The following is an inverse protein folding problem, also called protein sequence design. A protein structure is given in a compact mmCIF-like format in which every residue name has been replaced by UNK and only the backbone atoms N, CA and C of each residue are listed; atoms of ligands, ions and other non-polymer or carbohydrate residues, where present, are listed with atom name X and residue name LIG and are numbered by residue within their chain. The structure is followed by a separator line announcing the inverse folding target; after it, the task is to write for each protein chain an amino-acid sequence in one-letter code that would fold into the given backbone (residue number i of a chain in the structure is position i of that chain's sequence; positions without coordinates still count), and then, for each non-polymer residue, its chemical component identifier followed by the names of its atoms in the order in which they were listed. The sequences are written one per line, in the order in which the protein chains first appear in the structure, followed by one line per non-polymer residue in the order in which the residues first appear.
data_IF_916486636857
#
_entry.id   IF_916486636857
#
_cell.length_a   1.000
_cell.length_b   1.000
_cell.length_c   1.000
_cell.angle_alpha   90.00
_cell.angle_beta   90.00
_cell.angle_gamma   90.00
#
_symmetry.space_group_name_H-M   'P 1'
#
loop_
_entity.id
_entity.type
_entity.pdbx_description
1 polymer ?
#
# COMPACT_ATOMS: atom_id res chain seq x y z
N UNK A 1 0.51 20.60 62.35
CA UNK A 1 -0.29 20.41 60.91
C UNK A 1 0.30 21.16 59.98
N UNK A 2 0.74 20.10 59.19
CA UNK A 2 1.53 20.42 57.47
C UNK A 2 1.23 19.59 57.16
N UNK A 3 0.70 19.86 55.52
CA UNK A 3 0.50 19.52 54.37
C UNK A 3 2.01 18.19 53.81
N UNK A 4 1.34 16.80 52.97
CA UNK A 4 2.55 16.06 52.06
C UNK A 4 2.81 16.51 50.80
N UNK A 5 3.44 16.78 50.40
CA UNK A 5 4.30 16.61 49.35
C UNK A 5 3.69 15.18 48.43
N UNK A 6 3.01 15.49 47.32
CA UNK A 6 3.27 13.99 46.25
C UNK A 6 4.70 14.17 45.75
N UNK A 7 5.38 13.07 45.92
CA UNK A 7 5.86 12.57 45.30
C UNK A 7 5.76 11.23 44.18
N UNK A 8 5.62 11.84 43.21
CA UNK A 8 4.85 10.47 41.74
C UNK A 8 6.19 9.89 41.51
N UNK A 9 6.51 8.85 42.17
CA UNK A 9 7.07 8.41 40.94
C UNK A 9 6.95 7.11 39.73
N UNK A 10 7.58 7.87 38.93
CA UNK A 10 7.24 6.92 37.27
C UNK A 10 8.17 5.87 36.90
N UNK A 11 8.08 4.78 37.33
CA UNK A 11 8.95 3.87 36.91
C UNK A 11 8.67 3.94 34.97
N UNK A 12 9.79 3.98 34.50
CA UNK A 12 9.57 4.22 33.02
C UNK A 12 10.53 2.40 33.16
N UNK A 13 10.66 1.66 32.00
CA UNK A 13 11.57 0.43 31.68
C UNK A 13 12.35 0.59 30.84
N UNK A 14 13.46 0.44 31.12
CA UNK A 14 14.76 0.55 30.40
C UNK A 14 15.02 0.68 29.01
N UNK A 15 13.86 -0.12 28.20
CA UNK A 15 13.65 0.58 26.90
C UNK A 15 13.16 1.29 26.32
N UNK A 16 11.88 2.50 26.83
CA UNK A 16 11.39 3.79 27.10
C UNK A 16 12.49 4.71 27.33
N UNK A 17 13.73 4.37 28.02
CA UNK A 17 14.80 5.33 28.42
C UNK A 17 15.85 5.38 27.17
N UNK A 18 16.36 4.42 26.51
CA UNK A 18 17.17 4.39 25.47
C UNK A 18 16.13 4.72 24.52
N UNK A 19 15.41 4.85 23.85
CA UNK A 19 14.65 5.95 23.09
C UNK A 19 14.68 7.26 23.09
N UNK A 20 14.63 7.74 24.21
CA UNK A 20 14.36 9.36 24.70
C UNK A 20 16.15 10.23 24.78
N UNK A 21 17.15 9.02 24.64
CA UNK A 21 18.08 9.78 24.82
C UNK A 21 19.13 9.49 23.53
N UNK A 22 18.42 8.97 22.44
CA UNK A 22 19.22 9.65 21.22
C UNK A 22 20.46 8.78 20.90
N UNK A 23 20.98 7.76 21.18
CA UNK A 23 22.58 7.07 21.34
C UNK A 23 22.52 5.96 19.99
N UNK A 24 23.31 5.51 19.19
CA UNK A 24 23.29 4.34 18.43
C UNK A 24 22.97 2.97 19.13
N UNK A 25 22.26 2.19 18.62
CA UNK A 25 22.60 0.87 19.37
C UNK A 25 22.87 0.06 18.22
N UNK A 26 24.23 -0.36 18.09
CA UNK A 26 24.99 -1.82 17.19
C UNK A 26 24.44 -2.79 17.54
N UNK A 27 24.10 -3.99 16.85
CA UNK A 27 23.74 -4.94 16.85
C UNK A 27 23.76 -6.29 17.88
N UNK A 28 23.35 -6.89 18.51
CA UNK A 28 23.54 -8.26 18.92
C UNK A 28 24.05 -8.37 20.28
N UNK A 29 23.72 -8.42 21.59
CA UNK A 29 24.65 -9.19 22.53
C UNK A 29 23.24 -10.14 22.67
N UNK A 30 23.70 -11.53 23.35
CA UNK A 30 22.56 -12.11 24.06
C UNK A 30 23.42 -11.99 25.04
N UNK A 31 22.08 -11.42 26.52
CA UNK A 31 22.70 -11.70 27.62
C UNK A 31 21.42 -12.29 28.32
N UNK A 32 21.94 -13.44 29.36
CA UNK A 32 21.24 -14.47 30.11
C UNK A 32 20.18 -13.89 31.11
N UNK A 33 19.30 -14.33 31.15
CA UNK A 33 18.24 -14.12 32.64
C UNK A 33 18.49 -14.51 33.52
N UNK A 34 19.73 -14.59 34.45
CA UNK A 34 19.25 -14.69 35.61
C UNK A 34 19.57 -12.90 36.85
N UNK A 35 18.83 -12.78 37.51
CA UNK A 35 18.75 -12.11 38.79
C UNK A 35 18.22 -10.75 38.73
N UNK A 36 16.86 -10.36 38.41
CA UNK A 36 16.01 -9.59 38.73
C UNK A 36 14.67 -10.01 39.70
N UNK A 37 15.50 -9.98 41.03
CA UNK A 37 13.99 -10.01 42.03
C UNK A 37 12.75 -9.59 41.53
N UNK A 38 12.01 -9.67 41.90
CA UNK A 38 10.38 -9.63 41.64
C UNK A 38 9.89 -8.12 42.46
N UNK A 39 9.51 -6.81 41.60
CA UNK A 39 9.08 -6.00 41.94
C UNK A 39 7.72 -5.82 41.36
N UNK A 40 6.88 -6.49 42.06
CA UNK A 40 5.44 -6.46 41.58
C UNK A 40 4.70 -5.17 41.10
N UNK A 41 5.03 -4.83 39.62
CA UNK A 41 4.00 -3.56 39.29
C UNK A 41 3.09 -3.47 39.08
N UNK A 42 1.96 -2.81 40.00
CA UNK A 42 0.64 -2.91 39.58
C UNK A 42 0.12 -3.09 38.13
N UNK A 43 -0.63 -3.75 37.59
CA UNK A 43 -1.43 -3.74 36.56
C UNK A 43 -2.18 -2.30 36.74
N UNK A 44 -1.63 -1.45 36.08
CA UNK A 44 -2.33 -0.11 35.86
C UNK A 44 -3.20 -0.57 34.50
N UNK A 45 -4.34 -0.53 34.55
CA UNK A 45 -4.96 -0.45 33.65
C UNK A 45 -4.82 1.39 32.80
N UNK A 46 -3.89 1.25 31.82
CA UNK A 46 -3.52 2.47 31.16
C UNK A 46 -4.88 2.66 29.82
N UNK A 47 -5.70 3.54 30.33
CA UNK A 47 -7.02 3.56 29.54
C UNK A 47 -6.82 4.06 27.98
N UNK A 48 -7.04 3.12 27.18
CA UNK A 48 -7.33 2.87 25.90
C UNK A 48 -6.84 3.94 24.99
N UNK A 49 -7.32 5.57 25.19
CA UNK A 49 -6.88 6.60 24.37
C UNK A 49 -5.64 7.29 24.71
N UNK A 50 -4.63 6.49 25.79
CA UNK A 50 -3.54 6.54 26.57
C UNK A 50 -2.31 5.59 25.90
N UNK A 51 -2.35 4.52 25.43
CA UNK A 51 -2.35 3.16 25.01
C UNK A 51 -1.32 3.87 23.21
N UNK A 52 -3.18 4.14 22.86
CA UNK A 52 -2.95 4.80 21.46
C UNK A 52 -2.37 5.87 21.17
N UNK A 53 -1.68 7.43 21.89
CA UNK A 53 -1.21 8.48 21.64
C UNK A 53 0.20 7.92 21.73
N UNK A 54 0.74 6.42 23.03
CA UNK A 54 2.08 6.13 22.90
C UNK A 54 2.43 5.28 21.88
N UNK A 55 1.53 4.15 21.47
CA UNK A 55 1.85 4.17 20.06
C UNK A 55 1.96 4.64 18.67
N UNK A 56 1.28 5.76 18.92
CA UNK A 56 1.83 6.81 17.57
C UNK A 56 3.21 7.49 18.14
N UNK A 57 3.59 7.78 18.95
CA UNK A 57 4.41 8.29 19.12
C UNK A 57 5.90 7.66 19.18
N UNK A 58 5.29 6.21 19.18
CA UNK A 58 6.59 5.52 19.09
C UNK A 58 6.54 4.76 17.74
N UNK A 59 5.83 5.13 16.63
CA UNK A 59 5.61 5.05 15.27
C UNK A 59 6.60 6.11 14.92
N UNK A 60 5.88 7.42 14.88
CA UNK A 60 6.97 8.64 14.74
C UNK A 60 8.47 8.94 14.91
N UNK A 61 8.83 8.30 16.51
CA UNK A 61 9.97 7.97 17.18
C UNK A 61 10.74 7.24 16.00
N UNK A 62 10.17 6.18 15.36
CA UNK A 62 10.57 4.87 14.77
C UNK A 62 10.84 5.51 13.47
N UNK A 63 10.04 6.08 12.77
CA UNK A 63 10.04 6.48 11.72
C UNK A 63 11.20 8.08 11.12
N UNK A 64 11.34 8.83 12.65
CA UNK A 64 12.50 9.80 13.19
C UNK A 64 13.97 8.84 12.77
N UNK A 65 14.09 7.93 13.53
CA UNK A 65 15.15 6.90 13.51
C UNK A 65 15.11 5.93 12.17
N UNK A 66 14.72 5.82 12.07
CA UNK A 66 14.59 4.75 10.49
C UNK A 66 15.23 5.80 9.55
N UNK A 67 16.68 5.88 9.31
CA UNK A 67 17.21 6.31 8.15
C UNK A 67 16.28 5.80 7.05
N UNK A 68 15.62 6.57 6.22
CA UNK A 68 15.39 6.49 5.56
C UNK A 68 16.36 6.85 4.46
N UNK A 69 17.75 6.70 3.91
CA UNK A 69 18.69 7.64 3.31
C UNK A 69 17.75 8.45 2.18
N UNK A 70 18.18 9.92 1.95
CA UNK A 70 17.49 9.95 0.92
C UNK A 70 17.87 9.96 -0.64
N UNK A 71 19.06 9.34 -0.37
CA UNK A 71 20.09 8.51 -1.61
C UNK A 71 19.38 7.13 -2.12
N UNK A 72 19.16 6.74 -3.12
CA UNK A 72 18.66 5.40 -3.24
C UNK A 72 19.43 4.28 -2.34
N UNK A 73 18.78 3.24 -1.89
CA UNK A 73 19.94 2.20 -1.50
C UNK A 73 20.70 1.50 -2.83
N UNK A 74 21.54 2.32 -3.33
CA UNK A 74 23.04 1.41 -4.00
C UNK A 74 23.45 0.37 -3.39
N UNK A 75 23.04 -0.98 -4.07
CA UNK A 75 24.10 -2.54 -3.73
C UNK A 75 23.45 -2.88 -2.46
N UNK A 76 22.38 -2.82 -1.93
CA UNK A 76 21.72 -3.67 -0.72
C UNK A 76 21.67 -4.74 -1.58
N UNK A 77 22.10 -5.66 -0.50
CA UNK A 77 22.23 -7.06 -1.05
C UNK A 77 20.82 -7.72 -0.96
N UNK A 78 20.47 -9.31 -1.67
CA UNK A 78 19.38 -9.37 -2.19
C UNK A 78 19.07 -9.95 -0.05
N UNK A 79 17.88 -9.72 0.40
CA UNK A 79 17.42 -10.56 1.53
C UNK A 79 17.60 -11.86 1.09
N UNK A 80 18.04 -12.33 2.68
CA UNK A 80 18.50 -13.58 3.15
C UNK A 80 17.55 -14.48 3.43
N UNK A 81 16.90 -15.08 2.26
CA UNK A 81 15.67 -15.97 1.77
C UNK A 81 15.70 -17.37 2.17
N UNK A 82 17.11 -17.96 2.39
CA UNK A 82 16.82 -19.03 3.02
C UNK A 82 17.57 -19.36 4.39
N UNK A 83 17.77 -18.45 4.99
CA UNK A 83 17.76 -18.40 6.69
C UNK A 83 16.03 -19.46 7.07
N UNK A 84 16.36 -19.79 8.08
CA UNK A 84 15.36 -20.45 8.99
C UNK A 84 14.32 -19.55 9.20
N UNK A 85 14.54 -18.42 9.50
CA UNK A 85 13.57 -16.98 9.43
C UNK A 85 12.71 -16.42 7.98
N UNK A 86 13.47 -16.23 7.10
CA UNK A 86 12.79 -15.75 5.66
C UNK A 86 12.36 -17.18 4.97
N UNK A 87 12.67 -18.39 5.53
CA UNK A 87 12.45 -19.84 4.05
C UNK A 87 10.81 -19.43 3.93
N UNK A 88 10.19 -20.03 2.74
CA UNK A 88 8.75 -19.91 1.98
C UNK A 88 7.34 -20.77 3.09
N UNK A 89 7.15 -20.55 3.39
CA UNK A 89 5.76 -21.75 3.73
C UNK A 89 4.52 -20.58 3.25
N UNK A 90 3.56 -21.93 2.58
CA UNK A 90 2.45 -21.19 2.42
C UNK A 90 1.41 -20.88 3.08
N UNK A 91 0.48 -19.93 3.20
CA UNK A 91 -0.94 -19.36 3.87
C UNK A 91 -1.68 -20.93 4.75
N UNK A 92 -1.67 -21.23 6.01
CA UNK A 92 -2.23 -22.02 6.40
C UNK A 92 -4.04 -21.28 6.53
N UNK A 93 -5.01 -21.90 6.68
CA UNK A 93 -6.49 -21.84 6.90
C UNK A 93 -6.55 -20.46 7.46
N UNK A 94 -6.02 -20.30 8.29
CA UNK A 94 -5.96 -18.77 9.48
C UNK A 94 -5.37 -17.79 9.06
N UNK A 95 -4.40 -17.88 7.85
CA UNK A 95 -3.46 -17.28 7.48
C UNK A 95 -3.85 -15.91 6.31
N UNK A 96 -4.03 -14.53 6.54
CA UNK A 96 -4.50 -13.63 5.61
C UNK A 96 -3.84 -13.04 4.92
N UNK A 97 -4.23 -12.96 3.65
CA UNK A 97 -3.57 -12.56 2.15
C UNK A 97 -4.77 -11.83 1.31
N UNK A 98 -4.56 -11.33 0.73
CA UNK A 98 -5.28 -10.38 0.05
C UNK A 98 -5.00 -9.74 -1.11
N UNK A 99 -5.52 -8.23 -1.72
CA UNK A 99 -5.20 -7.85 -3.00
C UNK A 99 -3.73 -7.77 -3.21
N UNK A 100 -2.96 -7.30 -2.14
CA UNK A 100 -1.78 -6.80 -2.46
C UNK A 100 -0.62 -8.44 -2.51
N UNK A 101 0.25 -8.21 -3.41
CA UNK A 101 1.03 -9.96 -3.98
C UNK A 101 2.14 -9.55 -3.08
N UNK A 102 2.59 -8.42 -3.15
CA UNK A 102 3.90 -8.03 -2.14
C UNK A 102 4.03 -7.96 -1.10
N UNK A 103 2.88 -7.85 -0.39
CA UNK A 103 2.44 -8.20 0.98
C UNK A 103 2.44 -9.74 1.41
N UNK A 104 1.40 -10.18 0.41
CA UNK A 104 1.14 -11.68 -0.05
C UNK A 104 2.70 -12.51 0.27
N UNK A 105 3.42 -12.16 -0.54
CA UNK A 105 5.16 -12.75 -0.55
C UNK A 105 5.52 -12.89 0.90
N UNK A 106 5.62 -11.10 0.89
CA UNK A 106 6.28 -10.79 2.20
C UNK A 106 5.74 -12.03 3.53
N UNK A 107 4.42 -12.10 3.65
CA UNK A 107 4.04 -12.90 4.54
C UNK A 107 4.03 -14.19 4.25
N UNK A 108 4.58 -14.66 3.41
CA UNK A 108 4.65 -16.43 2.79
C UNK A 108 5.99 -16.66 3.18
N UNK A 109 6.81 -15.49 3.37
CA UNK A 109 8.74 -15.76 3.54
C UNK A 109 8.61 -15.30 5.00
N UNK A 110 7.89 -14.46 5.79
CA UNK A 110 7.99 -14.08 7.32
C UNK A 110 8.45 -13.11 7.03
N UNK A 111 9.00 -11.63 6.37
CA UNK A 111 9.11 -11.02 6.89
C UNK A 111 8.34 -9.94 7.37
N UNK A 112 7.21 -10.15 6.79
CA UNK A 112 5.94 -9.97 7.85
C UNK A 112 5.34 -11.23 8.95
N UNK A 113 4.57 -10.66 10.20
CA UNK A 113 3.75 -12.08 10.36
C UNK A 113 3.45 -12.86 9.45
N UNK A 114 3.35 -14.27 9.40
CA UNK A 114 2.69 -15.52 8.69
C UNK A 114 1.13 -15.23 8.85
N UNK A 115 0.50 -14.85 9.64
CA UNK A 115 -0.77 -14.66 9.69
C UNK A 115 -1.31 -13.94 9.36
N UNK A 116 -0.90 -12.43 8.23
CA UNK A 116 -0.84 -11.91 7.67
C UNK A 116 -1.63 -10.34 8.99
N UNK A 117 -1.26 -10.41 9.56
CA UNK A 117 -1.40 -8.97 10.50
C UNK A 117 -0.43 -8.67 10.87
N UNK A 118 0.14 -7.29 10.41
CA UNK A 118 1.42 -6.85 9.54
C UNK A 118 1.36 -5.16 10.55
N UNK A 119 2.40 -5.39 11.54
CA UNK A 119 2.72 -3.94 11.65
C UNK A 119 2.80 -2.86 10.65
N UNK A 120 2.35 -1.77 10.53
CA UNK A 120 2.31 -0.81 9.47
C UNK A 120 3.85 -0.47 8.92
N UNK A 121 4.34 0.02 9.85
CA UNK A 121 5.88 -0.12 10.07
C UNK A 121 6.90 -0.89 9.30
N UNK A 122 6.68 -1.85 9.58
CA UNK A 122 7.51 -3.85 9.33
C UNK A 122 6.70 -3.77 8.41
N UNK A 123 5.93 -3.42 7.65
CA UNK A 123 5.11 -3.58 6.47
C UNK A 123 6.09 -2.71 5.56
N UNK A 124 6.14 -1.59 5.45
CA UNK A 124 7.33 -0.97 5.02
C UNK A 124 8.94 -1.21 4.84
N UNK A 125 8.83 -1.41 5.74
CA UNK A 125 10.68 -1.70 6.06
C UNK A 125 10.98 -3.01 4.91
N UNK A 126 10.05 -4.22 4.95
CA UNK A 126 10.17 -4.96 4.29
C UNK A 126 9.69 -4.61 2.95
N UNK A 127 9.23 -4.09 2.70
CA UNK A 127 8.93 -3.88 1.08
C UNK A 127 9.78 -3.33 0.45
N UNK A 128 10.38 -2.13 1.49
CA UNK A 128 11.78 -1.62 0.58
C UNK A 128 12.81 -2.25 0.38
N UNK A 129 12.85 -2.99 1.60
CA UNK A 129 14.47 -4.19 2.05
C UNK A 129 14.28 -5.34 0.70
N UNK A 130 13.16 -6.12 0.63
CA UNK A 130 12.65 -7.36 -0.68
C UNK A 130 12.58 -6.77 -1.72
N UNK A 131 11.89 -5.70 -1.92
CA UNK A 131 11.68 -5.17 -3.43
C UNK A 131 12.32 -3.99 -3.86
N UNK A 132 12.85 -3.47 -3.24
CA UNK A 132 13.37 -1.96 -3.40
C UNK A 132 12.57 -0.88 -3.52
N UNK A 133 11.56 -0.96 -3.37
CA UNK A 133 10.18 -0.07 -3.32
C UNK A 133 10.85 1.17 -2.66
N UNK A 134 10.44 2.36 -3.10
CA UNK A 134 10.97 3.86 -2.69
C UNK A 134 10.17 3.63 -1.25
N UNK A 135 10.56 3.97 -0.60
CA UNK A 135 10.01 4.46 0.93
C UNK A 135 8.66 6.28 0.73
N UNK A 136 8.92 6.84 -0.33
CA UNK A 136 8.19 7.68 -0.93
C UNK A 136 6.75 6.98 -1.03
N UNK A 137 6.65 5.97 -1.92
CA UNK A 137 5.27 5.02 -2.21
C UNK A 137 4.84 4.21 -0.71
N UNK A 138 5.46 3.57 0.05
CA UNK A 138 5.61 2.24 0.97
C UNK A 138 4.81 3.29 1.98
N UNK A 139 5.47 4.69 2.37
CA UNK A 139 5.13 5.46 3.44
C UNK A 139 3.47 5.83 2.90
N UNK A 140 3.35 6.37 1.48
CA UNK A 140 1.77 6.78 1.26
C UNK A 140 1.09 5.42 1.61
N UNK A 141 1.41 4.22 0.80
CA UNK A 141 0.57 2.55 0.92
C UNK A 141 0.24 2.67 2.76
N UNK A 142 1.84 3.25 3.43
CA UNK A 142 1.06 2.60 5.28
C UNK A 142 -0.44 3.54 5.40
N UNK A 143 0.01 5.14 4.95
CA UNK A 143 -1.03 6.31 5.14
C UNK A 143 -2.53 5.17 4.71
N UNK A 144 -2.35 4.85 3.43
CA UNK A 144 -3.80 4.56 3.09
C UNK A 144 -4.41 3.52 3.59
N UNK A 145 -3.25 2.45 4.06
CA UNK A 145 -3.39 1.68 5.49
C UNK A 145 -4.24 1.76 6.19
N UNK A 146 -4.29 2.84 6.73
CA UNK A 146 -5.19 3.03 8.20
C UNK A 146 -6.47 2.95 8.16
N UNK A 147 -7.10 2.95 7.05
CA UNK A 147 -8.29 2.89 7.05
C UNK A 147 -8.87 1.58 7.08
N UNK A 148 -7.89 0.37 7.10
CA UNK A 148 -8.73 -0.95 7.58
C UNK A 148 -7.39 -1.07 8.74
N UNK A 149 -6.86 -0.77 9.21
CA UNK A 149 -5.85 -1.03 10.55
C UNK A 149 -6.71 -0.76 11.67
N UNK A 150 -6.14 -1.82 12.72
CA UNK A 150 -6.36 -1.58 13.98
C UNK A 150 -5.18 -0.14 14.41
N UNK A 151 -5.61 0.44 15.07
CA UNK A 151 -4.61 1.54 15.41
C UNK A 151 -4.58 1.91 16.60
N UNK A 152 -5.20 0.89 17.61
CA UNK A 152 -4.55 1.19 19.07
C UNK A 152 -3.13 0.57 18.70
N UNK A 153 -3.15 -0.92 17.91
CA UNK A 153 -1.69 -1.73 17.82
C UNK A 153 -1.08 -1.30 16.45
N UNK A 154 -1.70 -0.38 15.93
CA UNK A 154 -1.13 0.45 14.41
C UNK A 154 -0.25 -0.77 13.40
N UNK A 155 -1.74 -1.88 13.39
CA UNK A 155 -1.41 -3.19 12.32
C UNK A 155 -2.19 -3.53 11.61
N UNK A 156 -2.10 -4.05 10.57
CA UNK A 156 -3.33 -4.08 9.17
C UNK A 156 -3.48 -5.55 9.35
N UNK A 157 -4.26 -6.23 8.61
CA UNK A 157 -4.73 -7.21 7.96
C UNK A 157 -4.41 -7.09 7.02
N UNK A 158 -3.24 -8.01 6.26
CA UNK A 158 -3.34 -8.12 4.34
C UNK A 158 -4.55 -8.61 3.92
N UNK A 159 -5.36 -9.34 4.39
CA UNK A 159 -6.36 -9.50 3.79
C UNK A 159 -7.71 -9.07 4.25
N UNK A 160 -8.71 -9.91 4.17
CA UNK A 160 -10.19 -9.53 4.86
C UNK A 160 -10.19 -9.02 6.62
N UNK A 161 -11.21 -8.73 7.26
CA UNK A 161 -11.10 -8.34 8.40
C UNK A 161 -11.27 -9.48 9.37
N UNK A 162 -10.62 -8.93 10.63
CA UNK A 162 -10.39 -10.11 11.65
C UNK A 162 -11.35 -9.93 12.60
N UNK A 163 -12.05 -11.07 13.27
CA UNK A 163 -12.71 -10.95 14.37
C UNK A 163 -11.74 -10.76 15.36
N UNK A 164 -11.35 -9.33 15.77
CA UNK A 164 -10.88 -9.41 16.90
C UNK A 164 -12.09 -8.58 18.22
N UNK A 165 -12.49 -9.35 19.13
CA UNK A 165 -13.69 -9.02 20.61
C UNK A 165 -13.51 -7.72 20.74
N UNK A 166 -11.89 -6.88 21.02
CA UNK A 166 -11.48 -5.81 21.86
C UNK A 166 -12.10 -4.77 20.11
N UNK A 167 -11.90 -4.90 19.08
CA UNK A 167 -11.98 -4.37 17.98
C UNK A 167 -13.36 -4.04 17.84
N UNK A 168 -14.23 -4.75 17.76
CA UNK A 168 -15.61 -5.31 18.09
C UNK A 168 -16.06 -4.49 18.92
N UNK A 169 -15.37 -4.41 19.84
CA UNK A 169 -15.87 -3.10 21.50
C UNK A 169 -15.69 -1.84 21.33
N UNK A 170 -14.58 -1.46 20.74
CA UNK A 170 -14.13 -0.08 20.61
C UNK A 170 -14.60 0.52 19.31
N UNK A 171 -14.57 -0.42 18.16
CA UNK A 171 -14.93 0.01 16.98
C UNK A 171 -15.93 0.86 16.50
N UNK A 172 -16.68 0.74 17.68
CA UNK A 172 -17.73 2.27 17.84
C UNK A 172 -17.09 3.86 18.13
N UNK A 173 -15.79 4.05 18.55
CA UNK A 173 -15.03 5.12 18.96
C UNK A 173 -14.23 5.24 17.70
N UNK A 174 -13.55 4.08 17.37
CA UNK A 174 -12.00 4.27 16.80
C UNK A 174 -12.11 3.75 14.94
N UNK A 175 -13.42 3.50 14.72
CA UNK A 175 -13.90 2.73 13.69
C UNK A 175 -13.09 1.43 13.38
N UNK A 176 -13.76 0.18 12.85
CA UNK A 176 -13.79 -1.11 12.78
C UNK A 176 -12.53 -1.70 11.86
N UNK A 177 -11.60 -2.56 12.32
CA UNK A 177 -10.49 -2.48 11.43
C UNK A 177 -10.88 -3.74 10.18
N UNK A 178 -10.90 -3.32 8.99
CA UNK A 178 -11.73 -3.94 7.95
C UNK A 178 -10.86 -4.98 7.18
N UNK A 179 -9.37 -4.59 7.39
CA UNK A 179 -8.11 -5.24 6.62
C UNK A 179 -8.16 -4.65 5.00
N UNK A 180 -7.08 -4.87 4.68
CA UNK A 180 -7.01 -4.32 3.30
C UNK A 180 -8.36 -5.10 2.28
N UNK A 181 -8.91 -5.93 1.99
CA UNK A 181 -10.21 -6.40 1.49
C UNK A 181 -11.38 -5.21 1.70
N UNK A 182 -11.22 -4.61 2.94
CA UNK A 182 -12.08 -3.98 3.40
C UNK A 182 -12.07 -2.42 2.85
N UNK A 183 -11.17 -2.08 2.26
CA UNK A 183 -10.32 -0.59 1.71
C UNK A 183 -10.86 -0.56 0.67
N UNK A 184 -12.26 -0.66 -0.07
CA UNK A 184 -12.20 -0.06 -1.17
C UNK A 184 -12.84 1.13 -1.49
N UNK A 185 -12.90 1.62 -2.68
CA UNK A 185 -12.50 2.99 -2.80
C UNK A 185 -12.08 4.24 -1.63
N UNK A 186 -11.18 3.53 -0.98
CA UNK A 186 -10.05 4.06 0.28
C UNK A 186 -8.83 3.81 -0.43
N UNK A 187 -8.30 2.08 -0.53
CA UNK A 187 -6.99 2.19 -1.30
C UNK A 187 -7.05 0.86 -1.87
N UNK A 188 -8.17 -0.04 -1.93
CA UNK A 188 -8.57 -1.30 -3.17
C UNK A 188 -9.63 -0.38 -3.90
N UNK A 189 -9.41 -0.95 -4.72
CA UNK A 189 -10.26 0.08 -6.04
C UNK A 189 -10.44 -1.37 -7.43
N UNK A 190 -11.25 -0.72 -7.88
CA UNK A 190 -11.61 -1.29 -9.16
C UNK A 190 -10.76 -1.37 -10.22
N UNK A 191 -10.96 -1.89 -11.25
CA UNK A 191 -9.72 -1.78 -12.17
C UNK A 191 -8.07 -2.23 -11.46
N UNK A 192 -8.03 -2.92 -10.73
CA UNK A 192 -6.92 -3.91 -10.22
C UNK A 192 -6.26 -4.37 -11.90
N UNK A 193 -4.92 -4.75 -11.37
CA UNK A 193 -4.05 -5.57 -12.63
C UNK A 193 -4.46 -7.12 -12.87
N UNK A 194 -5.01 -7.66 -11.79
CA UNK A 194 -5.00 -9.03 -11.72
C UNK A 194 -6.30 -9.20 -10.53
N UNK A 195 -6.56 -8.77 -10.13
CA UNK A 195 -8.34 -8.99 -8.93
C UNK A 195 -9.39 -8.10 -9.76
N UNK A 196 -10.41 -8.69 -9.53
CA UNK A 196 -11.80 -8.16 -9.57
C UNK A 196 -12.33 -7.27 -9.04
N UNK A 197 -12.91 -6.40 -9.31
CA UNK A 197 -13.40 -5.71 -9.77
C UNK A 197 -14.85 -5.77 -8.25
N UNK A 198 -14.48 -5.39 -7.30
CA UNK A 198 -15.64 -5.41 -6.41
C UNK A 198 -16.91 -5.65 -6.40
N UNK A 199 -17.71 -5.25 -6.82
CA UNK A 199 -19.00 -5.17 -7.52
C UNK A 199 -19.22 -6.24 -8.71
N UNK A 200 -18.38 -6.66 -9.18
CA UNK A 200 -18.44 -7.80 -10.35
C UNK A 200 -18.42 -9.36 -9.64
N UNK A 201 -17.16 -9.24 -8.87
CA UNK A 201 -16.82 -10.58 -8.55
C UNK A 201 -17.25 -11.01 -6.84
N UNK A 202 -17.59 -10.21 -6.28
CA UNK A 202 -17.80 -10.06 -4.76
C UNK A 202 -16.79 -10.37 -3.97
N UNK A 203 -15.53 -10.65 -4.60
CA UNK A 203 -14.02 -10.72 -4.16
C UNK A 203 -13.11 -9.88 -5.14
N UNK A 204 -12.37 -9.20 -4.11
CA UNK A 204 -11.43 -7.92 -4.65
C UNK A 204 -9.99 -8.33 -4.55
N UNK A 205 -9.90 -9.96 -4.20
CA UNK A 205 -8.34 -9.93 -2.97
C UNK A 205 -8.09 -11.07 -3.70
N UNK A 206 -8.64 -11.87 -4.35
CA UNK A 206 -8.18 -13.22 -4.92
C UNK A 206 -8.12 -12.95 -6.43
N UNK A 207 -6.39 -13.71 -6.87
CA UNK A 207 -6.02 -13.34 -8.48
C UNK A 207 -7.11 -13.78 -8.82
N UNK A 208 -7.62 -13.22 -9.81
CA UNK A 208 -8.62 -13.46 -10.91
C UNK A 208 -7.91 -14.08 -12.02
N UNK A 209 -8.44 -15.29 -12.88
CA UNK A 209 -7.56 -16.08 -13.32
C UNK A 209 -7.35 -15.60 -15.11
N UNK A 210 -8.37 -14.92 -15.42
CA UNK A 210 -8.52 -14.32 -16.57
C UNK A 210 -8.13 -12.85 -16.76
N UNK A 211 -8.02 -12.13 -15.51
CA UNK A 211 -7.02 -10.67 -15.51
C UNK A 211 -5.72 -11.13 -15.57
N UNK A 212 -5.10 -12.55 -15.21
CA UNK A 212 -3.95 -13.05 -15.04
C UNK A 212 -3.50 -13.52 -16.52
N UNK A 213 -4.13 -14.01 -17.16
CA UNK A 213 -4.01 -14.67 -18.48
C UNK A 213 -4.22 -13.37 -19.75
N UNK A 214 -4.87 -12.64 -19.50
CA UNK A 214 -4.35 -11.43 -20.35
C UNK A 214 -3.23 -10.71 -20.16
N UNK A 215 -2.65 -10.44 -18.96
CA UNK A 215 -1.45 -9.77 -18.76
C UNK A 215 -0.28 -10.73 -19.08
N UNK A 216 -0.77 -11.96 -19.38
CA UNK A 216 0.62 -13.04 -19.92
C UNK A 216 0.59 -12.83 -20.83
N UNK A 217 -0.59 -12.93 -21.69
CA UNK A 217 -0.80 -12.63 -23.71
C UNK A 217 0.11 -11.52 -23.67
N UNK A 218 -0.57 -10.34 -23.30
CA UNK A 218 0.59 -9.56 -23.48
C UNK A 218 2.10 -9.44 -23.44
N UNK A 219 2.51 -10.21 -22.29
CA UNK A 219 4.15 -10.26 -22.38
C UNK A 219 4.47 -11.35 -23.45
N UNK A 220 3.44 -12.00 -24.21
CA UNK A 220 3.66 -12.97 -24.71
C UNK A 220 4.11 -12.74 -26.24
N UNK A 221 2.90 -11.78 -26.40
CA UNK A 221 3.10 -11.38 -27.68
C UNK A 221 3.75 -10.18 -28.02
N UNK A 222 4.60 -9.72 -26.86
CA UNK A 222 5.76 -8.68 -26.92
C UNK A 222 6.82 -8.65 -27.96
N UNK A 223 7.04 -7.95 -28.82
CA UNK A 223 8.31 -8.09 -29.15
C UNK A 223 9.57 -8.06 -28.50
N UNK A 224 11.06 -8.85 -29.06
CA UNK A 224 11.87 -8.71 -28.08
C UNK A 224 12.57 -7.21 -27.58
N UNK A 225 12.40 -6.61 -26.49
CA UNK A 225 12.99 -5.26 -26.43
C UNK A 225 12.71 -4.67 -26.06
N UNK A 226 10.63 -5.03 -26.05
CA UNK A 226 9.86 -4.16 -25.69
C UNK A 226 9.70 -3.58 -24.31
N UNK A 227 9.54 -2.56 -24.03
CA UNK A 227 9.77 -1.78 -23.01
C UNK A 227 8.54 -2.82 -21.83
N UNK A 228 8.52 -2.97 -20.59
CA UNK A 228 7.20 -3.52 -19.97
C UNK A 228 6.33 -2.55 -19.49
N UNK A 229 6.62 -1.22 -19.32
CA UNK A 229 5.85 -0.43 -19.36
C UNK A 229 4.73 -0.42 -20.49
N UNK A 230 5.23 -0.27 -21.65
CA UNK A 230 4.11 -0.13 -22.78
C UNK A 230 3.20 -1.39 -22.52
N UNK A 231 3.52 -2.52 -22.39
CA UNK A 231 2.74 -3.60 -21.96
C UNK A 231 2.09 -3.31 -20.41
N UNK A 232 2.71 -2.86 -19.55
CA UNK A 232 1.78 -2.57 -18.50
C UNK A 232 0.45 -1.35 -18.56
N UNK A 233 0.45 -0.33 -19.34
CA UNK A 233 0.03 0.58 -19.58
C UNK A 233 -1.72 0.20 -20.76
N UNK A 234 -1.14 -0.99 -21.67
CA UNK A 234 -1.83 -1.67 -22.11
C UNK A 234 -2.78 -2.32 -21.42
N UNK A 235 -2.12 -3.40 -20.54
CA UNK A 235 -2.98 -4.20 -19.80
C UNK A 235 -3.96 -3.28 -18.90
N UNK A 236 -3.34 -2.35 -18.33
CA UNK A 236 -4.29 -1.33 -17.46
C UNK A 236 -5.39 -1.13 -18.41
N UNK A 237 -4.93 0.03 -19.67
CA UNK A 237 -6.20 -0.06 -20.41
C UNK A 237 -7.20 -0.87 -20.29
N UNK A 238 -6.90 -2.09 -20.59
CA UNK A 238 -7.66 -3.51 -20.94
C UNK A 238 -8.54 -3.57 -19.88
N UNK A 239 -7.83 -2.97 -18.65
CA UNK A 239 -8.68 -3.23 -17.27
C UNK A 239 -9.49 -2.50 -16.60
N UNK A 240 -9.39 -0.99 -17.60
CA UNK A 240 -10.27 0.26 -17.40
C UNK A 240 -11.04 -0.06 -18.17
N UNK A 241 -10.89 -0.35 -19.30
CA UNK A 241 -12.34 -0.40 -20.73
C UNK A 241 -12.96 -1.88 -20.21
N UNK A 242 -12.64 -2.59 -19.38
CA UNK A 242 -13.22 -3.70 -18.81
C UNK A 242 -14.05 -3.60 -17.86
N UNK A 243 -13.75 -2.40 -16.62
CA UNK A 243 -14.78 -2.24 -15.63
C UNK A 243 -15.70 -1.56 -16.43
N UNK A 244 -15.46 -0.42 -17.16
CA UNK A 244 -16.26 -0.04 -17.87
C UNK A 244 -17.26 -0.75 -18.41
N UNK A 245 -17.11 -1.43 -19.29
CA UNK A 245 -17.92 -2.00 -19.71
C UNK A 245 -18.54 -3.48 -18.74
N UNK A 246 -17.73 -3.88 -17.92
CA UNK A 246 -18.48 -4.90 -16.45
C UNK A 246 -19.33 -4.95 -15.34
N UNK A 247 -19.12 -3.49 -14.89
CA UNK A 247 -19.13 -2.95 -14.00
C UNK A 247 -19.72 -1.81 -13.28
N UNK A 248 -21.49 -2.14 -13.60
CA UNK A 248 -22.44 -1.03 -13.41
C UNK A 248 -21.93 0.52 -12.59
N UNK A 249 -21.23 -0.27 -11.18
CA UNK A 249 -20.68 0.44 -9.92
C UNK A 249 -19.12 1.02 -10.24
N UNK A 250 -18.71 1.04 -11.29
CA UNK A 250 -17.19 1.12 -11.34
C UNK A 250 -17.36 2.54 -10.61
N UNK A 251 -16.24 2.99 -10.04
CA UNK A 251 -16.18 3.92 -9.34
C UNK A 251 -14.50 4.19 -9.60
N UNK A 252 -14.16 5.09 -10.17
CA UNK A 252 -12.67 5.59 -10.26
C UNK A 252 -11.62 6.92 -9.94
N UNK A 253 -12.46 7.09 -8.61
CA UNK A 253 -12.01 8.46 -8.15
C UNK A 253 -10.57 9.03 -8.13
N UNK A 254 -10.40 9.91 -7.80
CA UNK A 254 -8.88 10.40 -7.85
C UNK A 254 -7.60 9.59 -6.90
N UNK A 255 -8.16 8.95 -5.77
CA UNK A 255 -7.38 7.45 -5.40
C UNK A 255 -7.10 6.74 -6.11
N UNK A 256 -7.82 5.93 -6.33
CA UNK A 256 -8.36 4.71 -7.26
C UNK A 256 -7.55 4.83 -8.50
N UNK A 257 -7.34 6.09 -9.29
CA UNK A 257 -6.60 6.37 -10.46
C UNK A 257 -5.44 6.57 -10.10
N UNK A 258 -4.86 7.09 -9.39
CA UNK A 258 -3.35 7.48 -8.36
C UNK A 258 -2.95 5.59 -7.85
N UNK A 259 -3.69 5.20 -7.44
CA UNK A 259 -3.35 3.39 -6.91
C UNK A 259 -3.14 2.56 -7.91
N UNK A 260 -3.92 3.07 -9.31
CA UNK A 260 -4.45 1.93 -10.52
C UNK A 260 -2.65 2.26 -10.98
N UNK A 261 -2.82 3.47 -11.57
CA UNK A 261 -1.31 3.78 -11.87
C UNK A 261 -0.28 2.92 -11.36
N UNK A 262 -0.13 3.34 -9.83
CA UNK A 262 1.04 2.76 -8.97
C UNK A 262 0.92 1.13 -9.38
N UNK A 263 -0.01 0.81 -8.65
CA UNK A 263 -0.01 -0.89 -8.73
C UNK A 263 0.27 -1.66 -10.07
N UNK A 264 0.20 -0.78 -11.15
CA UNK A 264 0.43 -1.52 -12.71
C UNK A 264 2.20 -1.35 -13.05
N UNK A 265 2.45 -0.35 -12.16
CA UNK A 265 4.22 0.03 -12.71
C UNK A 265 4.93 -0.86 -11.62
N UNK A 266 4.37 -1.05 -10.33
CA UNK A 266 4.77 -1.73 -9.06
C UNK A 266 5.11 -3.29 -9.37
N UNK A 267 4.36 -3.80 -10.50
CA UNK A 267 4.64 -5.38 -11.71
C UNK A 267 6.33 -5.22 -11.39
N UNK A 268 6.62 -4.16 -12.14
CA UNK A 268 8.79 -3.86 -12.25
C UNK A 268 9.16 -4.43 -11.17
N UNK A 269 8.78 -3.86 -9.97
CA UNK A 269 9.66 -4.48 -8.89
C UNK A 269 9.84 -6.00 -8.80
N UNK A 270 8.83 -6.74 -9.40
CA UNK A 270 8.66 -8.46 -9.42
C UNK A 270 9.70 -8.98 -10.14
N UNK A 271 10.57 -8.22 -11.31
CA UNK A 271 11.43 -8.39 -12.01
C UNK A 271 12.69 -9.01 -11.39
N UNK A 272 13.24 -9.87 -12.33
CA UNK A 272 14.75 -10.47 -11.50
C UNK A 272 15.80 -10.21 -12.20
N UNK A 273 16.37 -9.51 -11.07
CA UNK A 273 18.04 -9.17 -11.90
C UNK A 273 18.91 -9.53 -11.56
N UNK A 274 18.96 -11.03 -11.60
CA UNK A 274 19.96 -11.63 -11.65
C UNK A 274 20.89 -12.18 -12.57
N UNK A 275 20.67 -11.66 -13.99
CA UNK A 275 21.16 -11.24 -15.07
C UNK A 275 21.47 -10.07 -15.21
N UNK A 276 23.15 -9.28 -15.79
CA UNK A 276 23.04 -8.22 -15.39
C UNK A 276 23.21 -7.58 -17.28
N UNK A 277 23.21 -8.23 -17.71
CA UNK A 277 23.40 -8.01 -19.62
C UNK A 277 21.49 -7.44 -19.65
N UNK A 278 20.68 -8.21 -18.69
CA UNK A 278 19.17 -7.50 -18.64
C UNK A 278 19.13 -5.98 -17.51
N UNK A 279 19.23 -4.71 -18.38
CA UNK A 279 18.90 -3.86 -17.23
C UNK A 279 17.39 -3.17 -17.06
N UNK A 280 16.80 -3.88 -17.44
CA UNK A 280 15.40 -3.79 -17.04
C UNK A 280 15.05 -5.06 -16.14
N UNK A 281 15.63 -6.22 -16.16
CA UNK A 281 15.36 -6.99 -15.28
C UNK A 281 14.96 -7.87 -16.33
N UNK A 282 14.60 -9.17 -15.62
CA UNK A 282 13.69 -10.39 -16.50
C UNK A 282 12.22 -10.57 -15.69
N UNK A 283 11.33 -10.14 -16.60
CA UNK A 283 9.73 -10.21 -16.34
C UNK A 283 9.30 -10.83 -17.36
N UNK A 284 8.81 -12.11 -16.89
CA UNK A 284 8.32 -13.23 -17.55
C UNK A 284 7.27 -14.04 -16.96
N UNK A 285 6.82 -14.94 -17.53
CA UNK A 285 5.24 -15.68 -17.18
C UNK A 285 5.53 -16.44 -16.20
N UNK A 286 7.04 -17.02 -16.07
CA UNK A 286 6.88 -17.88 -14.77
C UNK A 286 7.49 -17.44 -13.43
N UNK A 287 7.84 -16.11 -13.75
CA UNK A 287 8.37 -15.34 -12.17
C UNK A 287 6.94 -14.65 -11.93
N UNK A 288 6.01 -14.26 -13.14
CA UNK A 288 4.47 -13.47 -12.74
C UNK A 288 3.77 -14.47 -12.39
N UNK A 289 3.81 -16.05 -12.45
CA UNK A 289 2.99 -17.29 -11.94
C UNK A 289 3.06 -17.30 -10.52
N UNK A 290 4.67 -17.83 -10.70
CA UNK A 290 5.17 -17.71 -9.38
C UNK A 290 4.63 -17.12 -7.94
N UNK A 291 4.94 -15.43 -8.48
CA UNK A 291 4.93 -14.31 -7.48
C UNK A 291 3.32 -14.25 -7.09
N UNK A 292 2.53 -14.49 -8.56
CA UNK A 292 1.25 -14.23 -8.24
C UNK A 292 -0.22 -15.60 -7.24
N UNK A 293 1.15 -16.47 -7.17
CA UNK A 293 0.39 -18.00 -7.03
C UNK A 293 -0.57 -19.06 -7.94
N UNK A 294 -0.10 -18.53 -8.87
CA UNK A 294 -0.89 -19.10 -10.11
C UNK A 294 -0.02 -20.24 -10.96
N UNK A 295 -0.88 -21.71 -10.21
CA UNK A 295 -0.37 -22.91 -10.78
C UNK A 295 -0.74 -23.30 -11.88
N UNK A 296 0.47 -24.12 -13.20
CA UNK A 296 0.16 -24.42 -14.24
C UNK A 296 -1.04 -25.17 -14.21
N UNK A 297 -1.80 -25.30 -14.62
CA UNK A 297 -3.10 -27.04 -15.03
C UNK A 297 -2.80 -27.83 -16.33
N UNK A 298 -2.90 -29.09 -16.12
CA UNK A 298 -2.75 -29.44 -17.32
C UNK A 298 -3.63 -29.12 -18.72
N UNK A 299 -2.96 -28.33 -19.86
CA UNK A 299 -4.05 -28.41 -20.95
C UNK A 299 -4.43 -29.53 -21.93
N UNK A 300 -5.56 -30.38 -22.38
CA UNK A 300 -5.65 -31.02 -23.16
C UNK A 300 -4.77 -30.74 -24.21
N UNK A 301 -4.30 -31.03 -25.12
CA UNK A 301 -4.09 -31.18 -26.32
C UNK A 301 -2.87 -29.98 -26.96
N UNK A 302 -2.35 -29.73 -26.11
CA UNK A 302 -0.87 -28.45 -26.34
C UNK A 302 -1.50 -27.35 -26.22
N UNK A 303 -2.50 -26.58 -26.05
CA UNK A 303 -2.64 -25.53 -25.96
C UNK A 303 -2.01 -24.75 -24.99
N UNK A 304 -2.32 -22.98 -25.07
CA UNK A 304 -1.22 -22.51 -24.26
C UNK A 304 -1.59 -22.56 -22.81
N UNK A 305 -0.67 -22.46 -21.81
CA UNK A 305 -0.72 -22.82 -20.58
C UNK A 305 -1.95 -22.08 -19.56
N UNK A 306 -2.90 -22.65 -19.46
CA UNK A 306 -3.57 -22.48 -18.44
C UNK A 306 -2.98 -22.27 -16.49
N UNK A 307 -3.69 -21.00 -16.20
CA UNK A 307 -2.97 -21.48 -14.08
C UNK A 307 -4.62 -21.20 -13.61
N UNK A 308 -4.17 -21.75 -12.59
CA UNK A 308 -5.24 -21.49 -11.37
C UNK A 308 -5.12 -20.76 -10.19
N UNK A 309 -5.32 -20.21 -9.87
CA UNK A 309 -4.88 -19.38 -8.59
C UNK A 309 -5.17 -20.33 -7.61
N UNK A 310 -3.88 -20.31 -6.56
CA UNK A 310 -4.25 -21.12 -5.54
C UNK A 310 -3.82 -20.03 -4.18
N UNK A 311 -4.94 -20.04 -3.27
CA UNK A 311 -4.69 -18.82 -1.98
C UNK A 311 -2.96 -18.98 -1.33
N UNK A 312 -2.87 -17.90 -1.39
CA UNK A 312 -2.04 -17.86 0.21
C UNK A 312 -0.53 -18.84 -0.76
N UNK A 313 -0.17 -19.12 -1.89
CA UNK A 313 1.12 -19.83 -2.43
C UNK A 313 1.69 -18.75 -3.22
N UNK A 314 1.46 -17.74 -3.40
CA UNK A 314 2.76 -16.59 -4.00
C UNK A 314 4.22 -16.84 -3.21
N UNK A 315 5.14 -16.85 -4.34
CA UNK A 315 6.28 -17.50 -4.00
C UNK A 315 7.03 -16.55 -4.96
N UNK A 316 8.26 -16.13 -4.02
CA UNK A 316 9.34 -15.25 -4.64
C UNK A 316 10.08 -16.86 -5.13
N UNK A 317 10.84 -16.58 -6.23
CA UNK A 317 11.64 -17.75 -7.57
C UNK A 317 12.98 -17.87 -6.50
N UNK A 318 13.58 -18.83 -6.11
CA UNK A 318 14.65 -19.59 -5.85
C UNK A 318 15.69 -19.05 -5.86
N UNK A 319 16.13 -17.94 -6.98
CA UNK A 319 17.02 -17.36 -7.46
C UNK A 319 17.06 -16.06 -7.90
N UNK A 320 15.57 -15.84 -7.94
CA UNK A 320 15.46 -14.07 -7.96
C UNK A 320 16.04 -13.21 -7.56
N UNK A 321 16.51 -12.23 -7.88
CA UNK A 321 17.00 -11.22 -7.28
C UNK A 321 16.46 -9.67 -7.11
N UNK A 322 16.50 -9.23 -6.18
CA UNK A 322 15.53 -8.06 -5.84
C UNK A 322 16.39 -6.57 -7.38
N UNK A 323 15.50 -5.56 -7.72
CA UNK A 323 16.39 -4.51 -8.26
C UNK A 323 17.46 -3.91 -7.53
N UNK A 324 18.67 -3.49 -8.22
CA UNK A 324 19.96 -3.38 -6.96
C UNK A 324 19.72 -1.47 -6.23
N UNK A 325 19.10 -0.72 -7.43
CA UNK A 325 18.78 0.58 -6.46
C UNK A 325 17.27 0.71 -5.95
N UNK A 326 16.99 1.41 -4.99
CA UNK A 326 15.72 1.61 -4.75
C UNK A 326 15.24 2.46 -5.77
N UNK A 327 13.90 1.81 -6.31
CA UNK A 327 12.40 2.78 -7.07
C UNK A 327 11.76 3.71 -6.34
N UNK A 328 12.49 4.56 -6.51
CA UNK A 328 11.80 5.68 -6.03
C UNK A 328 10.38 6.26 -7.20
N UNK A 329 9.37 6.11 -6.60
CA UNK A 329 7.99 6.80 -7.51
C UNK A 329 8.22 8.11 -8.03
N UNK A 330 8.64 9.11 -7.28
CA UNK A 330 8.33 10.33 -7.36
C UNK A 330 9.65 10.47 -8.46
N UNK A 331 10.29 10.05 -8.60
CA UNK A 331 11.72 9.88 -9.95
C UNK A 331 11.44 8.81 -11.26
N UNK A 332 10.69 8.05 -11.05
CA UNK A 332 10.91 6.69 -12.19
C UNK A 332 8.86 6.70 -12.53
N UNK A 333 8.12 7.47 -11.79
CA UNK A 333 6.72 6.98 -12.25
C UNK A 333 6.22 8.26 -12.91
N UNK A 334 6.77 9.29 -12.74
CA UNK A 334 6.65 10.42 -13.70
C UNK A 334 6.41 10.52 -15.42
N UNK A 335 7.91 9.60 -15.55
CA UNK A 335 7.65 9.45 -16.91
C UNK A 335 6.43 7.96 -17.62
N UNK A 336 6.33 7.43 -16.69
CA UNK A 336 4.94 6.58 -17.31
C UNK A 336 4.01 7.67 -17.08
N UNK A 337 3.57 8.27 -15.91
CA UNK A 337 2.46 9.10 -16.45
C UNK A 337 2.21 9.81 -17.54
N UNK A 338 3.02 10.41 -17.86
CA UNK A 338 3.43 11.21 -19.23
C UNK A 338 3.06 10.03 -20.29
N UNK A 339 3.55 9.04 -20.66
CA UNK A 339 3.62 7.98 -21.19
C UNK A 339 1.97 7.20 -21.50
N UNK A 340 1.30 7.14 -20.45
CA UNK A 340 0.11 7.06 -20.12
C UNK A 340 -0.84 7.98 -20.89
N UNK A 341 -0.45 9.24 -20.15
CA UNK A 341 -1.08 11.17 -21.17
C UNK A 341 -1.11 10.66 -22.43
N UNK A 342 -0.23 10.12 -23.31
CA UNK A 342 0.11 10.61 -24.17
C UNK A 342 -0.40 9.14 -25.36
N UNK A 343 -0.63 8.06 -24.65
CA UNK A 343 -0.75 6.65 -24.99
C UNK A 343 -2.31 6.46 -24.94
N UNK A 344 -3.11 6.64 -23.80
CA UNK A 344 -4.34 6.02 -23.07
C UNK A 344 -4.50 7.10 -22.18
N UNK A 345 -4.84 8.42 -23.03
CA UNK A 345 -5.31 9.61 -21.37
C UNK A 345 -7.03 9.05 -21.19
N UNK A 346 -7.60 8.55 -21.86
CA UNK A 346 -9.22 8.12 -21.02
C UNK A 346 -8.58 7.41 -19.62
N UNK A 347 -7.64 6.63 -19.24
CA UNK A 347 -6.83 6.10 -18.28
C UNK A 347 -7.04 6.90 -16.86
N UNK A 348 -6.67 7.88 -17.47
CA UNK A 348 -6.63 9.17 -16.43
C UNK A 348 -8.06 10.31 -15.81
N UNK A 349 -9.03 9.45 -16.36
CA UNK A 349 -10.25 10.22 -16.21
C UNK A 349 -10.40 9.67 -14.96
N UNK A 350 -10.90 10.48 -13.92
CA UNK A 350 -11.38 10.11 -12.66
C UNK A 350 -13.04 10.61 -12.86
N UNK A 351 -13.74 9.39 -12.34
CA UNK A 351 -15.38 9.58 -12.62
C UNK A 351 -15.42 8.20 -12.30
N UNK A 352 -17.28 7.32 -12.85
CA UNK A 352 -17.69 6.18 -12.61
C UNK A 352 -19.01 6.22 -13.32
N UNK A 353 -19.45 4.70 -13.40
CA UNK A 353 -20.54 4.44 -14.01
C UNK A 353 -21.29 4.78 -13.46
N UNK A 354 -22.76 5.11 -14.24
CA UNK A 354 -23.85 5.79 -13.18
C UNK A 354 -25.11 4.61 -13.03
N UNK A 355 -24.73 3.60 -12.51
CA UNK A 355 -25.21 2.23 -12.23
C UNK A 355 -25.78 1.43 -13.15
N UNK A 356 -25.43 1.36 -15.08
CA UNK A 356 -25.36 0.66 -15.40
C UNK A 356 -23.97 0.65 -16.55
N UNK A 357 -23.56 -0.91 -17.36
CA UNK A 357 -22.26 -0.46 -18.01
C UNK A 357 -22.23 0.15 -19.23
N UNK A 358 -21.27 0.56 -19.41
CA UNK A 358 -20.74 1.15 -20.65
C UNK A 358 -21.46 3.14 -20.42
N UNK A 359 -21.68 3.52 -19.00
CA UNK A 359 -22.10 4.98 -18.76
C UNK A 359 -21.19 5.66 -17.87
N UNK A 360 -20.00 5.26 -17.87
CA UNK A 360 -18.64 6.42 -17.62
C UNK A 360 -18.89 7.71 -17.62
N UNK A 361 -19.20 8.32 -17.10
CA UNK A 361 -19.25 9.91 -16.57
C UNK A 361 -18.05 10.31 -15.62
N UNK A 362 -17.36 10.89 -16.51
CA UNK A 362 -16.08 11.63 -15.79
C UNK A 362 -16.36 13.11 -14.73
N UNK A 363 -15.53 12.30 -14.03
CA UNK A 363 -15.71 14.27 -12.92
C UNK A 363 -15.14 15.02 -13.37
N UNK A 364 -15.97 16.54 -13.12
CA UNK A 364 -15.53 17.65 -13.62
C UNK A 364 -14.66 18.16 -12.47
N UNK A 365 -13.07 18.08 -12.92
CA UNK A 365 -12.00 18.77 -12.05
C UNK A 365 -12.50 20.22 -11.98
N UNK A 366 -13.04 21.18 -12.53
CA UNK A 366 -13.49 21.84 -12.45
C UNK A 366 -14.35 22.25 -11.58
N UNK A 367 -15.30 21.60 -11.71
CA UNK A 367 -16.35 21.80 -10.40
C UNK A 367 -16.05 21.30 -9.11
N UNK A 368 -15.36 20.34 -9.15
CA UNK A 368 -14.90 19.72 -8.00
C UNK A 368 -14.04 20.31 -7.02
N UNK A 369 -13.03 21.32 -7.73
CA UNK A 369 -11.93 22.72 -7.38
C UNK A 369 -13.10 23.69 -7.27
N UNK A 370 -13.84 24.05 -7.60
CA UNK A 370 -15.00 25.27 -7.94
C UNK A 370 -14.13 26.36 -8.27
N UNK A 371 -13.95 25.77 -9.55
CA UNK A 371 -13.34 26.86 -10.65
C UNK A 371 -11.83 26.75 -10.50
N UNK A 372 -11.46 26.28 -9.46
CA UNK A 372 -9.48 26.34 -9.27
C UNK A 372 -8.38 25.79 -10.25
N UNK A 373 -8.90 24.83 -10.49
CA UNK A 373 -8.66 23.88 -11.61
C UNK A 373 -9.06 23.49 -12.23
N UNK A 374 -8.79 23.69 -13.54
CA UNK A 374 -9.07 22.75 -15.03
C UNK A 374 -8.18 21.95 -15.13
N UNK A 375 -8.56 20.96 -16.17
CA UNK A 375 -7.72 20.35 -16.92
C UNK A 375 -6.58 20.83 -17.46
N UNK A 376 -7.07 21.73 -18.26
CA UNK A 376 -6.03 22.93 -18.89
C UNK A 376 -5.18 23.44 -17.75
N UNK A 377 -5.52 24.15 -16.93
CA UNK A 377 -4.77 24.63 -15.79
C UNK A 377 -3.63 23.79 -15.31
N UNK A 378 -4.00 22.31 -14.68
CA UNK A 378 -3.49 21.25 -14.49
C UNK A 378 -2.21 20.94 -14.58
N UNK A 379 -2.33 21.41 -16.22
CA UNK A 379 -0.82 21.21 -17.86
C UNK A 379 0.36 22.33 -17.05
N UNK A 380 -0.24 23.19 -15.86
CA UNK A 380 0.68 24.37 -15.90
C UNK A 380 1.18 24.24 -14.71
N UNK A 381 2.97 24.61 -14.80
CA UNK A 381 3.46 25.32 -13.61
C UNK A 381 3.57 23.75 -12.63
N UNK A 382 3.25 24.45 -11.53
CA UNK A 382 3.40 23.36 -10.00
C UNK A 382 1.50 22.89 -9.99
N UNK A 383 0.45 22.86 -10.72
CA UNK A 383 -0.88 22.81 -10.77
C UNK A 383 -1.00 21.49 -10.26
N UNK A 384 -0.63 20.16 -11.75
CA UNK A 384 -0.82 19.30 -11.11
C UNK A 384 -0.47 18.45 -9.88
N UNK A 385 0.69 19.24 -9.19
CA UNK A 385 1.27 18.96 -7.96
C UNK A 385 0.80 19.14 -6.81
N UNK A 386 0.53 20.35 -7.18
CA UNK A 386 -0.56 21.13 -6.33
C UNK A 386 -1.81 20.30 -5.85
N UNK A 387 -2.00 20.42 -6.91
CA UNK A 387 -3.93 19.63 -7.12
C UNK A 387 -3.59 17.85 -6.35
N UNK A 388 -3.07 17.30 -6.24
CA UNK A 388 -2.58 16.02 -6.07
C UNK A 388 -1.77 16.33 -4.47
N UNK A 389 -1.34 17.33 -4.44
CA UNK A 389 -0.91 17.31 -2.67
C UNK A 389 -2.05 17.69 -1.74
N UNK A 390 -3.11 18.92 -2.22
CA UNK A 390 -4.03 19.51 -2.20
C UNK A 390 -5.42 18.06 -1.51
N UNK A 391 -5.51 17.27 -2.89
CA UNK A 391 -6.20 16.12 -2.47
C UNK A 391 -5.55 15.34 -1.80
N UNK A 392 -4.58 15.04 -1.30
CA UNK A 392 -3.55 14.25 -0.69
C UNK A 392 -4.23 14.20 0.72
N UNK A 393 -3.73 15.65 0.73
CA UNK A 393 -4.57 16.06 2.20
C UNK A 393 -5.52 15.96 2.73
N UNK A 394 -6.64 16.37 1.87
CA UNK A 394 -8.20 16.16 2.14
C UNK A 394 -7.85 14.33 2.43
N UNK A 395 -8.10 13.68 1.12
CA UNK A 395 -8.11 12.16 1.39
C UNK A 395 -7.76 11.78 2.76
N UNK A 396 -6.55 12.52 3.20
CA UNK A 396 -6.16 11.60 4.14
C UNK A 396 -5.81 12.05 5.99
N UNK A 397 -6.28 13.68 5.39
CA UNK A 397 -6.60 13.99 6.95
C UNK A 397 -8.57 14.28 7.39
N UNK A 398 -9.03 14.45 6.05
CA UNK A 398 -10.53 15.10 5.57
C UNK A 398 -11.32 13.88 6.32
N UNK A 399 -11.74 12.71 5.79
CA UNK A 399 -12.94 11.45 6.03
C UNK A 399 -13.05 10.75 7.42
N UNK A 400 -11.76 10.85 8.35
CA UNK A 400 -12.35 9.98 10.22
C UNK A 400 -11.62 11.14 10.65
N UNK A 401 -12.90 12.06 11.06
CA UNK A 401 -12.83 13.30 12.11
C UNK A 401 -11.85 12.48 13.21
N UNK A 402 -11.86 11.03 13.65
CA UNK A 402 -11.12 10.43 14.83
C UNK A 402 -9.64 10.08 14.64
N UNK A 403 -9.21 9.84 13.56
CA UNK A 403 -8.05 9.81 12.94
C UNK A 403 -7.54 11.21 12.42
N UNK A 404 -7.99 12.07 12.08
CA UNK A 404 -7.70 13.69 11.12
C UNK A 404 -5.86 14.08 11.80
N UNK A 405 -6.11 14.44 13.41
CA UNK A 405 -5.02 14.62 13.79
C UNK A 405 -3.35 13.34 14.02
N UNK A 406 -3.76 12.40 13.50
CA UNK A 406 -3.23 10.92 13.87
C UNK A 406 -2.57 11.16 12.14
N UNK A 407 -3.57 10.89 11.39
CA UNK A 407 -3.20 11.00 10.12
C UNK A 407 -2.38 12.26 9.33
N UNK A 408 -2.80 13.43 10.09
CA UNK A 408 -2.15 14.44 9.93
C UNK A 408 -0.68 14.57 9.99
N UNK A 409 -0.35 14.17 11.59
CA UNK A 409 0.85 13.97 11.91
C UNK A 409 1.64 12.51 11.16
N UNK A 410 1.26 11.97 10.67
CA UNK A 410 1.89 10.77 10.16
C UNK A 410 2.40 11.38 8.84
N UNK A 411 1.00 12.06 8.12
CA UNK A 411 1.71 12.54 6.63
C UNK A 411 2.75 14.05 6.87
N UNK A 412 2.43 14.69 7.71
CA UNK A 412 3.44 16.28 8.00
C UNK A 412 5.20 14.67 8.53
N UNK A 413 5.33 14.14 9.05
CA UNK A 413 6.53 13.40 9.07
C UNK A 413 6.50 12.89 7.66
N UNK A 414 5.78 11.72 7.09
CA UNK A 414 5.77 11.64 5.65
C UNK A 414 6.30 12.65 5.04
N UNK A 415 5.59 14.04 4.88
CA UNK A 415 6.64 14.98 3.47
C UNK A 415 7.67 15.75 4.37
N UNK A 416 8.10 15.27 5.45
CA UNK A 416 9.84 15.57 5.95
C UNK A 416 10.78 14.33 5.77
N UNK A 417 10.23 12.90 5.61
CA UNK A 417 10.94 12.13 5.17
C UNK A 417 11.58 12.14 3.88
N UNK A 418 10.46 12.30 2.63
CA UNK A 418 10.26 12.42 1.39
C UNK A 418 10.71 13.45 1.05
N UNK A 419 11.25 14.58 1.41
CA UNK A 419 11.61 16.05 1.15
C UNK A 419 10.50 16.60 0.65
N UNK A 420 9.67 16.45 0.65
CA UNK A 420 7.94 17.51 0.07
C UNK A 420 7.76 18.32 1.28
N UNK A 421 8.81 18.66 1.96
CA UNK A 421 8.56 19.66 2.87
C UNK A 421 9.58 21.17 2.37
N UNK A 422 10.03 20.67 1.74
CA UNK A 422 11.15 21.54 0.47
C UNK A 422 10.65 22.18 -0.46
N UNK A 423 9.38 21.54 -1.00
CA UNK A 423 9.13 21.67 -1.87
C UNK A 423 8.30 23.27 -2.33
N UNK A 424 9.01 23.93 -2.71
CA UNK A 424 8.28 25.65 -2.77
C UNK A 424 7.45 25.36 -3.86
N UNK A 425 5.90 24.47 -4.01
CA UNK A 425 5.45 24.58 -5.07
C UNK A 425 4.66 26.27 -4.86
N UNK A 426 4.37 26.64 -5.98
CA UNK A 426 3.56 27.64 -5.89
C UNK A 426 1.54 27.73 -6.17
N UNK A 427 1.59 27.06 -5.13
CA UNK A 427 -0.27 26.32 -5.01
C UNK A 427 -1.35 27.33 -4.99
N UNK A 428 -2.49 27.77 -5.74
CA UNK A 428 -2.93 28.10 -5.67
C UNK A 428 -3.76 27.78 -4.64
N UNK A 429 -4.54 28.26 -3.82
CA UNK A 429 -5.76 28.29 -2.67
C UNK A 429 -6.61 27.94 -2.96
N UNK A 430 -7.31 26.92 -2.31
CA UNK A 430 -8.30 25.78 -2.54
C UNK A 430 -9.07 26.06 -1.33
N UNK A 431 -9.99 26.35 -1.42
CA UNK A 431 -10.92 26.56 -0.39
C UNK A 431 -11.26 25.21 0.43
N UNK A 432 -12.00 24.25 -0.77
CA UNK A 432 -12.36 23.10 -0.17
C UNK A 432 -12.49 22.28 -1.43
N UNK A 433 -12.38 20.59 -1.44
CA UNK A 433 -13.08 20.08 -2.84
C UNK A 433 -14.75 19.95 -2.20
N UNK A 434 -15.48 19.74 -3.45
CA UNK A 434 -16.74 19.27 -3.38
C UNK A 434 -17.09 18.00 -3.31
N UNK A 435 -16.75 17.19 -2.44
CA UNK A 435 -16.79 15.94 -1.94
C UNK A 435 -18.44 15.54 -2.56
N UNK A 436 -19.15 16.09 -2.10
CA UNK A 436 -20.38 16.01 -2.45
C UNK A 436 -21.42 15.38 -3.59
N UNK A 437 -20.24 16.06 -4.48
CA UNK A 437 -19.77 16.00 -5.78
C UNK A 437 -19.89 14.11 -6.43
N UNK A 438 -19.27 13.30 -5.37
CA UNK A 438 -18.92 11.78 -5.31
C UNK A 438 -20.37 11.03 -5.47
N UNK A 439 -21.41 11.82 -4.42
CA UNK A 439 -22.67 10.95 -4.26
C UNK A 439 -23.32 10.97 -5.53
N UNK A 440 -23.19 11.56 -6.43
CA UNK A 440 -23.07 11.08 -7.73
C UNK A 440 -23.03 9.91 -8.56
N UNK A 441 -22.13 9.32 -7.97
CA UNK A 441 -21.38 7.69 -8.55
C UNK A 441 -22.03 6.57 -7.84
N UNK A 442 -23.17 5.85 -7.94
CA UNK A 442 -23.52 4.74 -7.41
C UNK A 442 -22.78 3.98 -7.01
N UNK A 443 -20.82 3.90 -7.64
CA UNK A 443 -20.43 2.94 -6.86
C UNK A 443 -19.56 3.82 -5.66
N UNK A 444 -19.38 5.09 -5.81
CA UNK A 444 -18.80 5.73 -4.60
C UNK A 444 -18.50 4.61 -3.00
N UNK A 445 -20.18 4.93 -2.87
CA UNK A 445 -20.57 4.17 -1.40
C UNK A 445 -20.73 3.22 -1.20
N UNK A 446 -20.33 2.42 -2.09
CA UNK A 446 -20.17 0.77 -2.27
C UNK A 446 -19.31 0.24 -1.20
N UNK A 447 -18.98 -0.15 -0.42
CA UNK A 447 -18.16 -0.99 0.83
C UNK A 447 -17.80 -2.21 0.50
N UNK A 448 -16.75 -2.56 0.95
CA UNK A 448 -16.88 -4.25 1.06
C UNK A 448 -17.38 -4.83 2.21
N UNK A 449 -18.32 -5.91 2.42
CA UNK A 449 -18.95 -5.85 3.31
C UNK A 449 -20.60 -5.79 3.40
#
# INVERSE_FOLDING_TARGET
MTSPSRTTTYCMTLEAASALLGQPVAPYIYLEQRAFRHIACPRASIRSPMRFQLALLQLIGALRAASFPGAAFRGAASPERDSTAHRYIPAGPNDMRGPCVGLNLLANHGYIPRNGIAPLLQSVLATVNVFGIGPDITLVAMLLSLWGANLIELNVSIGGPQPSVVDQLIGGILHRPVGLNGTHNQFESDSSATRCDLAECYDNSSVNEAAFAALIELFRDAPPGTDYRDILNQHRKNRWEHSVATNPYFFYGPIDMIVSCITHELILSLADFSDPSLPQGRLDEGILASMYGMHPVPTPDGGPVRYKYLYGTERLPDNWKRRPDTYLYATHGLPDLLRLWTTYPETLLVGGNLGRVNSFAPLSIADFTGGRYTIETLLQQDNAACFAFQLAQVVFVGELATIEKIAASLFAELQRLVGLNNLQLACPELEAFKLEMLDGYPGYRRRYG
#
